data_IF_806397616762
#
_entry.id   IF_806397616762
#
_cell.length_a   1.000
_cell.length_b   1.000
_cell.length_c   1.000
_cell.angle_alpha   90.00
_cell.angle_beta   90.00
_cell.angle_gamma   90.00
#
_symmetry.space_group_name_H-M   'P 1'
#
loop_
_entity.id
_entity.type
_entity.pdbx_description
1 polymer ?
#
# COMPACT_ATOMS: atom_id res chain seq x y z
N UNK A 1 -7.66 11.83 11.30
CA UNK A 1 -6.72 11.12 11.17
C UNK A 1 -5.29 10.72 10.56
N UNK A 2 -4.42 10.78 10.89
CA UNK A 2 -3.37 10.42 9.88
C UNK A 2 -3.38 9.04 9.48
N UNK A 3 -3.49 8.57 7.89
CA UNK A 3 -3.09 7.12 7.85
C UNK A 3 -2.47 6.26 8.78
N UNK A 4 -2.72 5.41 9.07
CA UNK A 4 -1.95 4.20 10.07
C UNK A 4 -0.99 2.91 8.67
N UNK A 5 -1.90 2.91 7.58
CA UNK A 5 -1.41 2.27 6.45
C UNK A 5 -1.99 2.45 4.98
N UNK A 6 -1.25 1.65 4.28
CA UNK A 6 -1.34 2.29 2.27
C UNK A 6 -2.69 1.72 2.05
N UNK A 7 -3.80 1.19 2.92
CA UNK A 7 -5.12 1.41 2.37
C UNK A 7 -6.08 2.67 2.92
N UNK A 8 -5.96 3.10 3.84
CA UNK A 8 -6.15 4.31 4.74
C UNK A 8 -5.86 5.50 3.87
N UNK A 9 -4.03 5.32 3.35
CA UNK A 9 -3.98 6.80 2.65
C UNK A 9 -4.04 6.60 1.03
N UNK A 10 -4.46 5.62 0.71
CA UNK A 10 -4.78 5.36 -0.67
C UNK A 10 -6.46 5.44 -1.04
N UNK A 11 -7.06 5.36 0.15
CA UNK A 11 -8.43 5.34 0.44
C UNK A 11 -8.88 4.26 -0.90
N UNK A 12 -8.67 2.78 -0.40
CA UNK A 12 -8.91 2.01 -1.12
C UNK A 12 -10.15 1.38 -0.82
N UNK A 13 -10.88 0.61 -2.35
CA UNK A 13 -12.08 0.26 -2.29
C UNK A 13 -12.13 -1.45 -1.26
N UNK A 14 -13.01 -1.51 -0.62
CA UNK A 14 -13.08 -2.64 0.02
C UNK A 14 -13.06 -3.77 -0.77
N UNK A 15 -13.24 -3.95 -1.69
CA UNK A 15 -13.09 -4.83 -2.97
C UNK A 15 -11.51 -5.06 -2.86
N UNK A 16 -10.60 -4.38 -3.12
CA UNK A 16 -9.46 -4.32 -3.33
C UNK A 16 -8.54 -4.63 -1.96
N UNK A 17 -9.21 -4.12 -0.79
CA UNK A 17 -8.82 -4.34 0.55
C UNK A 17 -8.42 -5.63 0.48
N UNK A 18 -9.96 -6.43 0.70
CA UNK A 18 -10.04 -7.44 0.99
C UNK A 18 -9.63 -8.62 0.41
N UNK A 19 -9.19 -8.67 -0.85
CA UNK A 19 -8.09 -9.36 -1.33
C UNK A 19 -6.37 -9.38 -1.70
N UNK A 20 -6.25 -8.20 -1.03
CA UNK A 20 -4.22 -7.98 -0.86
C UNK A 20 -4.06 -8.35 0.31
N UNK A 21 -3.08 -9.30 0.17
CA UNK A 21 -2.70 -10.48 0.39
C UNK A 21 -1.58 -9.33 2.14
N UNK A 22 -1.07 -8.34 2.00
CA UNK A 22 -1.03 -7.38 3.02
C UNK A 22 -2.13 -6.86 4.28
N UNK A 23 -3.03 -6.92 3.79
CA UNK A 23 -4.23 -6.52 4.45
C UNK A 23 -4.35 -7.78 5.25
N UNK A 24 -4.50 -8.89 4.15
CA UNK A 24 -4.98 -10.13 4.80
C UNK A 24 -4.22 -10.95 5.80
N UNK A 25 -2.97 -10.33 5.59
CA UNK A 25 -1.60 -10.83 6.72
C UNK A 25 -1.52 -10.01 7.61
N UNK A 26 -2.35 -8.53 7.73
CA UNK A 26 -1.79 -7.57 8.74
C UNK A 26 -0.65 -7.41 8.50
N UNK A 27 -0.22 -7.21 7.42
CA UNK A 27 1.14 -6.92 7.50
C UNK A 27 1.22 -5.80 6.51
N UNK A 28 0.30 -4.38 7.36
CA UNK A 28 0.04 -3.22 6.61
C UNK A 28 1.05 -2.43 6.64
N UNK A 29 2.12 -2.61 7.32
CA UNK A 29 3.60 -1.50 6.95
C UNK A 29 3.98 -2.50 5.80
N UNK A 30 4.33 -3.44 5.69
CA UNK A 30 4.89 -4.54 4.29
C UNK A 30 3.99 -4.59 3.38
N UNK A 31 2.97 -3.45 3.18
CA UNK A 31 2.06 -3.38 2.39
C UNK A 31 2.67 -3.40 0.87
N UNK A 32 4.09 -2.86 0.79
CA UNK A 32 4.43 -2.28 -0.52
C UNK A 32 5.31 -3.47 -1.30
N UNK A 33 5.67 -4.60 -0.83
CA UNK A 33 6.49 -5.53 -0.83
C UNK A 33 5.70 -6.61 -1.78
N UNK A 34 4.13 -6.57 -1.33
CA UNK A 34 3.15 -7.93 -1.47
C UNK A 34 2.20 -6.79 -2.50
N UNK A 35 1.62 -5.59 -2.39
CA UNK A 35 0.87 -4.88 -3.44
C UNK A 35 0.86 -4.29 -4.74
N UNK A 36 2.48 -4.46 -4.93
CA UNK A 36 3.24 -4.59 -6.55
C UNK A 36 1.86 -5.31 -7.29
N UNK A 37 1.74 -6.39 -7.50
CA UNK A 37 0.84 -7.38 -7.95
C UNK A 37 -0.63 -7.08 -7.52
N UNK A 38 -1.03 -6.59 -6.33
CA UNK A 38 -2.56 -6.75 -6.19
C UNK A 38 -2.67 -5.51 -6.00
N UNK A 39 -2.66 -4.40 -5.94
CA UNK A 39 -2.76 -2.77 -6.19
C UNK A 39 -2.67 -2.47 -7.63
N UNK A 40 -3.88 -2.07 -7.98
CA UNK A 40 -3.86 -1.35 -9.39
C UNK A 40 -3.65 -0.02 -9.91
N UNK A 41 -3.58 0.74 -8.75
CA UNK A 41 -3.30 1.86 -9.15
C UNK A 41 -1.79 2.31 -8.33
N UNK A 42 -1.07 1.10 -7.94
CA UNK A 42 0.34 1.21 -8.15
C UNK A 42 1.16 0.91 -9.28
N UNK A 43 1.03 -0.01 -9.62
CA UNK A 43 0.84 -0.08 -11.04
C UNK A 43 0.80 0.40 -12.47
N UNK A 44 0.10 1.59 -12.34
CA UNK A 44 -0.45 2.41 -13.50
C UNK A 44 0.08 3.95 -12.75
N UNK A 45 0.45 4.47 -11.69
CA UNK A 45 0.89 5.63 -11.69
C UNK A 45 2.72 5.30 -11.11
N UNK A 46 2.99 4.41 -10.71
CA UNK A 46 4.29 4.66 -10.47
C UNK A 46 5.10 3.10 -11.60
N UNK A 47 6.40 3.49 -11.84
CA UNK A 47 6.77 2.42 -12.62
C UNK A 47 8.26 1.21 -11.30
N UNK A 48 7.87 2.68 -10.25
CA UNK A 48 8.79 1.53 -9.05
C UNK A 48 8.00 1.95 -7.73
N UNK A 49 7.98 1.03 -7.02
CA UNK A 49 7.09 1.05 -5.30
C UNK A 49 7.65 2.16 -4.72
N UNK A 50 9.04 3.13 -4.68
CA UNK A 50 10.13 3.56 -4.10
C UNK A 50 9.22 4.99 -4.68
N UNK A 51 8.22 5.50 -5.58
CA UNK A 51 8.27 6.32 -6.17
C UNK A 51 6.79 7.15 -5.35
N UNK A 52 5.89 6.06 -5.20
CA UNK A 52 5.96 5.73 -3.72
C UNK A 52 5.56 6.85 -2.89
N UNK A 53 4.71 7.86 -2.79
CA UNK A 53 4.37 8.55 -1.50
C UNK A 53 3.91 8.06 -0.09
N UNK A 54 3.28 7.30 -0.10
CA UNK A 54 3.30 6.43 1.18
C UNK A 54 4.54 5.49 1.49
N UNK A 55 5.05 4.83 0.57
CA UNK A 55 6.09 4.04 0.47
C UNK A 55 7.49 4.85 1.57
N UNK A 56 7.97 6.12 0.72
CA UNK A 56 8.54 7.11 1.39
C UNK A 56 8.13 7.43 2.84
N UNK A 57 7.18 8.00 3.17
CA UNK A 57 6.63 8.18 4.89
C UNK A 57 7.19 7.00 5.65
N UNK A 58 6.68 5.84 5.04
CA UNK A 58 6.84 4.39 6.15
C UNK A 58 8.52 3.92 6.26
N UNK A 59 8.90 4.28 5.22
CA UNK A 59 10.84 4.33 4.90
C UNK A 59 11.64 5.16 5.86
N UNK A 60 11.23 6.39 6.23
CA UNK A 60 11.61 7.85 6.40
C UNK A 60 11.61 7.26 8.32
N UNK A 61 10.64 6.53 8.37
CA UNK A 61 10.28 6.15 10.27
C UNK A 61 11.25 4.95 10.32
N UNK A 62 12.05 4.74 9.84
CA UNK A 62 13.10 3.29 10.09
C UNK A 62 14.33 4.53 10.18
#
# INVERSE_FOLDING_TARGET
MEPQNCWEFWDCPAEIRDICPAFTTKSGRECYDLAKDFCPKLKKEFEHCWECPWYKKVKKTL
#
